data_IF_964197066458
#
_entry.id   IF_964197066458
#
_cell.length_a   1.000
_cell.length_b   1.000
_cell.length_c   1.000
_cell.angle_alpha   90.00
_cell.angle_beta   90.00
_cell.angle_gamma   90.00
#
_symmetry.space_group_name_H-M   'P 1'
#
loop_
_entity.id
_entity.type
_entity.pdbx_description
1 polymer ?
#
# COMPACT_ATOMS: atom_id res chain seq x y z
N UNK A 1 -7.59 17.90 -16.66
CA UNK A 1 -7.87 16.47 -16.08
C UNK A 1 -9.13 15.63 -15.98
N UNK A 2 -8.98 14.44 -16.04
CA UNK A 2 -10.60 14.06 -15.84
C UNK A 2 -10.50 13.28 -14.00
N UNK A 3 -12.14 13.92 -14.21
CA UNK A 3 -12.53 14.49 -12.58
C UNK A 3 -11.82 12.97 -12.20
N UNK A 4 -11.20 12.54 -10.78
CA UNK A 4 -11.25 11.73 -10.23
C UNK A 4 -12.37 10.85 -9.55
N UNK A 5 -12.69 9.57 -9.61
CA UNK A 5 -13.74 9.17 -8.93
C UNK A 5 -14.19 9.30 -7.17
N UNK A 6 -14.94 9.55 -6.71
CA UNK A 6 -15.45 10.10 -5.04
C UNK A 6 -14.53 8.54 -4.56
N UNK A 7 -13.89 8.45 -3.18
CA UNK A 7 -13.62 7.10 -2.74
C UNK A 7 -14.67 6.92 -2.08
N UNK A 8 -14.75 5.81 -2.28
CA UNK A 8 -15.49 4.80 -1.03
C UNK A 8 -15.08 4.68 -0.08
N UNK A 9 -15.26 4.72 1.44
CA UNK A 9 -14.96 3.93 2.18
C UNK A 9 -15.78 2.85 2.59
N UNK A 10 -15.43 2.19 3.44
CA UNK A 10 -16.48 0.80 3.59
C UNK A 10 -16.13 0.46 5.27
N UNK A 11 -16.92 0.72 6.24
CA UNK A 11 -16.51 0.46 7.53
C UNK A 11 -16.90 -1.33 7.52
N UNK A 12 -16.28 -2.47 8.41
CA UNK A 12 -16.54 -3.67 8.38
C UNK A 12 -15.64 -4.32 6.92
N UNK A 13 -15.02 -4.15 6.74
CA UNK A 13 -13.98 -4.04 5.33
C UNK A 13 -14.26 -5.90 5.19
N UNK A 14 -13.95 -6.36 6.38
CA UNK A 14 -13.82 -8.28 6.66
C UNK A 14 -15.01 -8.49 6.75
N UNK A 15 -15.62 -9.95 6.76
CA UNK A 15 -16.10 -10.35 7.96
C UNK A 15 -16.00 -11.20 9.47
N UNK A 16 -14.47 -11.58 8.72
CA UNK A 16 -13.15 -12.04 10.04
C UNK A 16 -12.43 -11.06 10.53
N UNK A 17 -12.45 -9.79 10.51
CA UNK A 17 -11.22 -9.11 10.93
C UNK A 17 -10.11 -10.23 11.55
N UNK A 18 -10.53 -10.94 12.76
CA UNK A 18 -9.28 -11.32 13.00
C UNK A 18 -8.72 -12.44 12.76
N UNK A 19 -9.26 -13.15 11.54
CA UNK A 19 -8.76 -14.32 10.92
C UNK A 19 -7.57 -13.78 9.82
N UNK A 20 -8.29 -12.37 9.41
CA UNK A 20 -6.84 -11.44 7.96
C UNK A 20 -5.87 -11.22 9.14
N UNK A 21 -6.57 -10.97 10.67
CA UNK A 21 -4.72 -10.34 11.45
C UNK A 21 -4.16 -11.28 11.29
N UNK A 22 -4.55 -12.68 11.60
CA UNK A 22 -3.76 -13.76 12.25
C UNK A 22 -3.06 -14.10 10.94
N UNK A 23 -3.77 -14.09 9.82
CA UNK A 23 -3.26 -14.37 8.19
C UNK A 23 -2.27 -13.72 7.77
N UNK A 24 -2.22 -12.17 8.11
CA UNK A 24 -0.65 -11.67 8.04
C UNK A 24 0.34 -11.71 8.93
N UNK A 25 0.08 -11.73 10.20
CA UNK A 25 0.98 -12.39 11.40
C UNK A 25 2.00 -13.61 10.37
N UNK A 26 0.81 -14.64 10.34
CA UNK A 26 1.54 -15.56 10.20
C UNK A 26 2.53 -15.91 8.66
N UNK A 27 2.35 -14.95 8.30
CA UNK A 27 2.68 -15.72 6.44
C UNK A 27 3.79 -14.58 6.12
N UNK A 28 4.44 -14.02 7.44
CA UNK A 28 5.91 -13.52 7.08
C UNK A 28 7.07 -14.72 6.91
N UNK A 29 8.21 -13.97 6.50
CA UNK A 29 8.74 -12.75 6.69
C UNK A 29 7.97 -11.78 5.54
N UNK A 30 7.80 -10.39 5.65
CA UNK A 30 7.78 -9.13 4.61
C UNK A 30 9.07 -8.39 4.35
N UNK A 31 9.03 -8.21 3.00
CA UNK A 31 10.62 -8.05 2.46
C UNK A 31 10.47 -6.37 2.26
N UNK A 32 11.32 -5.27 2.71
CA UNK A 32 11.85 -4.29 2.01
C UNK A 32 10.70 -3.88 1.38
N UNK A 33 10.00 -2.88 0.93
CA UNK A 33 9.52 -1.89 -0.28
C UNK A 33 10.63 -1.80 -1.69
N UNK A 34 11.85 -1.48 -0.93
CA UNK A 34 12.80 -1.09 -1.43
C UNK A 34 13.85 -2.35 -2.59
N UNK A 35 13.55 -3.59 -1.90
CA UNK A 35 13.52 -4.54 -3.32
C UNK A 35 12.56 -5.00 -4.07
N UNK A 36 11.96 -4.28 -4.32
CA UNK A 36 10.59 -4.49 -5.30
C UNK A 36 10.70 -3.15 -6.29
N UNK A 37 12.39 -2.49 -6.21
CA UNK A 37 12.09 -1.07 -7.06
C UNK A 37 13.32 -1.42 -7.29
N UNK A 38 13.71 -0.68 -8.55
CA UNK A 38 15.20 -0.60 -9.45
C UNK A 38 16.28 0.26 -8.75
N UNK A 39 17.23 -0.08 -8.69
CA UNK A 39 18.56 0.45 -7.77
C UNK A 39 18.40 2.38 -7.59
N UNK A 40 17.99 2.23 -8.68
CA UNK A 40 18.13 3.82 -8.64
C UNK A 40 16.68 4.43 -8.48
N UNK A 41 15.83 3.89 -7.88
CA UNK A 41 14.59 4.41 -7.07
C UNK A 41 14.68 4.48 -6.00
N UNK A 42 14.70 6.03 -5.35
CA UNK A 42 14.45 6.07 -3.98
C UNK A 42 12.71 6.09 -3.41
N UNK A 43 12.81 5.09 -2.35
CA UNK A 43 11.45 4.99 -1.71
C UNK A 43 11.71 6.22 -0.74
N UNK A 44 11.06 7.33 -0.81
CA UNK A 44 10.82 8.49 0.34
C UNK A 44 10.87 9.77 -0.40
N UNK A 45 9.85 10.65 0.27
CA UNK A 45 10.02 11.89 -0.67
C UNK A 45 11.20 12.69 -0.35
N UNK A 46 11.96 12.83 -1.41
CA UNK A 46 13.50 13.46 -1.72
C UNK A 46 13.29 15.24 -1.22
N UNK A 47 13.41 15.23 0.43
CA UNK A 47 13.52 16.68 1.10
C UNK A 47 14.90 16.43 1.51
N UNK A 48 15.50 17.98 0.81
CA UNK A 48 17.23 17.79 1.99
C UNK A 48 16.96 17.77 3.31
N UNK A 49 17.77 16.43 3.83
CA UNK A 49 17.59 16.10 4.95
C UNK A 49 16.89 14.75 5.57
N UNK A 50 16.85 14.06 4.85
CA UNK A 50 15.98 12.77 4.82
C UNK A 50 17.08 11.28 5.15
N UNK A 51 17.27 10.65 6.22
CA UNK A 51 18.01 9.68 6.32
C UNK A 51 18.20 8.95 5.25
N UNK A 52 18.88 8.52 4.99
CA UNK A 52 19.83 7.39 3.56
C UNK A 52 19.56 6.38 4.45
N UNK A 53 18.80 5.14 3.54
CA UNK A 53 18.43 4.51 3.65
C UNK A 53 16.41 4.06 3.18
N UNK A 54 16.04 2.41 3.34
CA UNK A 54 14.77 2.55 3.08
C UNK A 54 14.06 2.64 4.06
N UNK A 55 12.68 3.00 3.58
CA UNK A 55 11.70 3.30 4.82
C UNK A 55 11.21 1.90 5.45
N UNK A 56 11.03 1.86 6.84
CA UNK A 56 10.42 0.65 7.75
C UNK A 56 8.78 0.57 6.46
N UNK A 57 9.03 0.45 5.18
CA UNK A 57 7.97 -0.39 4.82
C UNK A 57 8.28 -1.72 3.91
N UNK A 58 7.37 -2.69 4.63
CA UNK A 58 7.88 -4.01 4.42
C UNK A 58 6.43 -4.66 3.75
N UNK A 59 6.78 -5.18 2.37
CA UNK A 59 5.81 -5.75 1.36
C UNK A 59 6.01 -7.55 1.39
N UNK A 60 4.67 -7.37 0.42
CA UNK A 60 4.42 -9.70 0.30
C UNK A 60 3.72 -9.17 -0.44
N UNK A 61 3.57 -10.20 -1.52
CA UNK A 61 2.47 -10.41 -3.12
C UNK A 61 1.65 -11.63 -2.65
N UNK A 62 0.61 -11.64 -1.91
CA UNK A 62 -0.11 -12.17 -1.90
C UNK A 62 -1.25 -13.16 -3.18
N UNK A 63 -1.74 -12.10 -3.85
CA UNK A 63 -2.20 -12.48 -5.22
C UNK A 63 -1.34 -11.56 -6.24
N UNK A 64 -1.11 -12.32 -7.68
CA UNK A 64 -1.13 -11.82 -9.05
C UNK A 64 -1.55 -12.30 -10.50
N UNK A 65 -2.50 -11.48 -10.97
CA UNK A 65 -3.24 -12.15 -11.89
C UNK A 65 -4.87 -12.80 -11.41
N UNK A 66 -5.05 -12.16 -10.73
CA UNK A 66 -6.59 -13.60 -10.00
C UNK A 66 -6.04 -14.58 -9.67
N UNK A 67 -4.77 -14.91 -9.45
CA UNK A 67 -4.12 -16.22 -8.52
C UNK A 67 -3.73 -16.07 -7.64
N UNK A 68 -4.19 -16.61 -6.08
CA UNK A 68 -3.70 -16.36 -4.49
C UNK A 68 -2.36 -17.27 -4.96
N UNK A 69 -1.53 -16.56 -4.20
CA UNK A 69 -0.06 -17.07 -3.92
C UNK A 69 0.41 -18.04 -2.65
N UNK A 70 -0.60 -17.30 -1.70
CA UNK A 70 -0.80 -17.73 -0.12
C UNK A 70 -2.02 -18.05 0.16
N UNK A 71 -2.15 -19.24 0.90
CA UNK A 71 -3.03 -19.99 1.65
C UNK A 71 -3.96 -18.83 2.21
N UNK A 72 -5.24 -18.75 1.87
CA UNK A 72 -6.42 -17.80 2.65
C UNK A 72 -6.18 -16.46 2.07
N UNK A 73 -5.16 -15.95 1.19
CA UNK A 73 -5.41 -14.62 0.70
C UNK A 73 -6.63 -14.44 -0.68
N UNK A 74 -7.32 -15.78 -0.99
CA UNK A 74 -8.45 -15.74 -1.50
C UNK A 74 -9.68 -14.73 -1.33
N UNK A 75 -9.83 -15.12 -0.05
CA UNK A 75 -10.73 -14.34 1.07
C UNK A 75 -10.73 -12.71 1.14
N UNK A 76 -9.37 -12.68 0.63
CA UNK A 76 -8.85 -10.68 0.38
C UNK A 76 -9.38 -10.18 -1.14
N UNK A 77 -8.35 -11.06 -1.82
CA UNK A 77 -9.18 -10.95 -3.34
C UNK A 77 -10.23 -11.25 -3.65
N UNK A 78 -11.12 -12.15 -3.61
CA UNK A 78 -12.43 -12.18 -3.88
C UNK A 78 -13.53 -11.67 -2.99
N UNK A 79 -12.77 -10.61 -1.71
CA UNK A 79 -13.95 -9.74 -0.81
C UNK A 79 -15.17 -8.72 -2.09
N UNK A 80 -16.60 -9.59 -1.18
CA UNK A 80 -17.39 -8.91 -2.54
C UNK A 80 -17.64 -7.70 -2.01
N UNK A 81 -17.23 -7.38 -1.52
CA UNK A 81 -17.77 -5.31 -0.55
C UNK A 81 -16.55 -4.98 -1.41
N UNK A 82 -15.47 -5.33 -1.88
CA UNK A 82 -14.36 -4.61 -2.37
C UNK A 82 -14.94 -5.09 -4.05
N UNK A 83 -15.39 -5.60 -4.59
CA UNK A 83 -15.87 -5.63 -6.11
C UNK A 83 -17.23 -5.08 -6.17
N UNK A 84 -17.92 -5.15 -5.13
CA UNK A 84 -18.91 -4.16 -5.23
C UNK A 84 -18.69 -2.30 -5.29
N UNK A 85 -17.65 -2.17 -4.30
CA UNK A 85 -17.50 -0.97 -4.27
C UNK A 85 -16.32 -0.36 -5.48
N UNK A 86 -15.83 -1.12 -6.07
CA UNK A 86 -14.89 -1.01 -7.17
C UNK A 86 -15.82 -0.81 -8.51
N UNK A 87 -17.26 -1.89 -8.55
CA UNK A 87 -18.48 -1.85 -9.62
C UNK A 87 -18.85 -0.64 -9.55
N UNK A 88 -19.25 0.22 -8.32
CA UNK A 88 -20.07 1.63 -7.98
C UNK A 88 -19.55 2.33 -8.42
N UNK A 89 -17.85 2.46 -8.00
CA UNK A 89 -17.12 3.80 -7.71
C UNK A 89 -16.74 4.27 -9.41
N UNK A 90 -16.71 3.16 -10.55
CA UNK A 90 -16.32 3.52 -11.71
C UNK A 90 -17.53 3.14 -12.49
N UNK A 91 -18.63 2.28 -11.56
CA UNK A 91 -20.18 2.44 -12.72
C UNK A 91 -19.72 1.36 -13.74
N UNK A 92 -19.42 0.05 -13.38
CA UNK A 92 -18.49 -0.78 -14.00
C UNK A 92 -19.56 -1.97 -13.61
N UNK A 93 -19.67 -2.98 -14.51
CA UNK A 93 -20.16 -4.63 -14.30
C UNK A 93 -19.28 -5.72 -13.97
N UNK A 94 -18.54 -5.54 -15.19
CA UNK A 94 -17.26 -7.26 -15.03
C UNK A 94 -16.34 -6.27 -14.29
N UNK A 95 -15.88 -6.14 -13.04
CA UNK A 95 -14.95 -5.93 -11.84
C UNK A 95 -14.26 -7.12 -11.67
N UNK A 96 -12.79 -7.53 -11.63
CA UNK A 96 -12.17 -8.70 -12.02
C UNK A 96 -10.85 -8.12 -11.03
N UNK A 97 -10.81 -9.02 -9.40
CA UNK A 97 -9.84 -9.03 -8.51
C UNK A 97 -8.58 -9.46 -9.69
N UNK A 98 -7.55 -8.33 -9.20
CA UNK A 98 -6.28 -9.05 -9.88
C UNK A 98 -5.27 -9.30 -8.91
N UNK A 99 -5.33 -9.05 -7.69
CA UNK A 99 -3.86 -8.55 -7.22
C UNK A 99 -4.17 -8.17 -5.75
N UNK A 100 -3.25 -9.14 -4.57
CA UNK A 100 -3.73 -9.06 -3.53
C UNK A 100 -1.87 -8.45 -2.54
N UNK A 101 -2.12 -7.74 -2.37
CA UNK A 101 -0.24 -6.55 -1.75
C UNK A 101 -0.87 -6.70 -0.20
N UNK A 102 0.03 -6.99 0.83
CA UNK A 102 -0.16 -6.89 2.05
C UNK A 102 1.15 -5.76 2.19
N UNK A 103 0.92 -5.01 2.97
CA UNK A 103 1.82 -3.88 3.27
C UNK A 103 2.54 -3.98 5.15
N UNK A 104 3.26 -4.09 5.66
CA UNK A 104 3.82 -3.36 6.88
C UNK A 104 4.10 -2.46 7.48
N UNK A 105 3.85 -1.75 7.84
CA UNK A 105 4.56 -0.52 8.32
C UNK A 105 5.25 -0.43 10.04
N UNK A 106 6.33 -0.67 10.27
CA UNK A 106 6.95 -0.05 11.06
C UNK A 106 6.72 1.41 11.50
N UNK A 107 7.38 1.87 12.96
CA UNK A 107 7.31 3.61 12.76
C UNK A 107 8.42 4.20 11.51
N UNK A 108 7.68 5.06 10.71
CA UNK A 108 8.41 5.34 9.87
C UNK A 108 7.71 7.05 9.84
N UNK A 109 8.61 8.02 8.97
CA UNK A 109 8.15 9.22 8.67
C UNK A 109 7.24 8.89 7.15
N UNK A 110 6.59 10.16 7.12
CA UNK A 110 5.47 9.81 5.44
C UNK A 110 5.52 10.16 4.56
N UNK A 111 5.01 8.84 3.53
CA UNK A 111 5.63 8.76 2.29
C UNK A 111 5.45 9.57 1.46
N UNK A 112 6.20 9.82 0.56
CA UNK A 112 5.99 10.49 -0.71
C UNK A 112 4.69 10.91 -1.06
N UNK A 113 4.46 11.53 -1.15
CA UNK A 113 3.08 11.74 -2.21
C UNK A 113 3.01 11.33 -3.30
N UNK A 114 2.24 10.41 -3.86
CA UNK A 114 2.30 10.18 -5.51
C UNK A 114 0.46 9.55 -6.32
N UNK A 115 0.99 9.49 -7.42
CA UNK A 115 -0.12 8.05 -7.71
C UNK A 115 0.35 6.74 -8.24
N UNK A 116 -0.24 5.92 -8.17
CA UNK A 116 0.14 4.70 -8.29
C UNK A 116 0.44 4.39 -10.22
N UNK A 117 1.22 3.50 -10.03
CA UNK A 117 1.33 3.19 -11.80
C UNK A 117 0.69 2.84 -12.20
N UNK A 118 -0.06 3.42 -13.20
CA UNK A 118 -0.69 3.21 -14.21
C UNK A 118 -0.82 1.51 -14.93
N UNK A 119 -1.62 1.43 -15.40
CA UNK A 119 -1.46 -0.48 -16.39
C UNK A 119 -1.73 0.52 -17.70
N UNK A 120 -1.96 0.22 -18.63
CA UNK A 120 -2.35 0.42 -20.09
C UNK A 120 -2.35 -1.49 -20.72
N UNK A 121 -3.41 -1.22 -21.65
CA UNK A 121 -3.47 -2.19 -22.44
C UNK A 121 -2.25 -2.83 -23.07
N UNK A 122 -1.96 -3.67 -22.96
CA UNK A 122 -0.75 -4.24 -23.76
C UNK A 122 0.93 -3.58 -22.84
N UNK A 123 0.42 -2.98 -21.91
CA UNK A 123 1.63 -2.49 -21.72
C UNK A 123 1.45 -2.56 -19.78
N UNK A 124 1.79 -2.98 -19.30
CA UNK A 124 1.87 -3.06 -17.67
C UNK A 124 3.28 -3.89 -17.04
N UNK A 125 3.40 -3.71 -15.46
CA UNK A 125 4.71 -3.79 -14.70
C UNK A 125 5.36 -4.88 -15.26
N UNK A 126 4.77 -6.28 -15.26
CA UNK A 126 4.96 -7.01 -15.70
C UNK A 126 5.83 -7.17 -16.84
N UNK A 127 5.60 -6.29 -18.50
CA UNK A 127 6.43 -6.21 -19.34
C UNK A 127 7.69 -4.88 -19.70
N UNK A 128 7.10 -4.19 -18.89
CA UNK A 128 7.77 -2.39 -18.98
C UNK A 128 8.42 -1.94 -17.49
N UNK A 129 9.37 -0.98 -17.92
CA UNK A 129 9.96 0.00 -16.07
C UNK A 129 8.88 0.49 -15.61
N UNK A 130 8.45 0.91 -14.73
CA UNK A 130 8.01 1.54 -14.09
C UNK A 130 8.03 3.01 -14.47
N UNK A 131 8.74 3.31 -14.97
CA UNK A 131 9.25 4.44 -15.25
C UNK A 131 8.81 5.21 -16.74
N UNK A 132 8.68 4.08 -17.64
CA UNK A 132 7.74 4.05 -18.29
C UNK A 132 6.48 4.26 -18.27
N UNK A 133 5.99 3.35 -17.63
CA UNK A 133 4.27 3.51 -17.38
C UNK A 133 4.12 4.60 -16.64
N UNK A 134 5.11 5.26 -16.18
CA UNK A 134 4.73 6.59 -15.22
C UNK A 134 4.51 7.81 -16.53
N UNK A 135 5.73 7.67 -17.39
CA UNK A 135 5.71 8.41 -17.96
C UNK A 135 4.42 9.09 -18.99
N UNK A 136 4.25 7.52 -19.62
CA UNK A 136 2.68 7.24 -20.35
C UNK A 136 1.67 7.94 -19.56
N UNK A 137 1.68 7.82 -18.57
CA UNK A 137 0.38 8.08 -17.26
C UNK A 137 0.54 9.88 -17.35
N UNK A 138 1.81 10.40 -17.20
CA UNK A 138 1.78 11.62 -17.51
C UNK A 138 1.44 12.29 -18.63
N UNK A 139 2.12 11.89 -19.52
CA UNK A 139 2.03 12.46 -20.94
C UNK A 139 0.64 12.36 -21.29
N UNK A 140 -0.43 12.01 -20.74
CA UNK A 140 -1.68 11.63 -21.27
C UNK A 140 -2.32 11.31 -22.74
N UNK A 141 -0.86 11.04 -23.52
CA UNK A 141 -0.91 10.28 -24.48
C UNK A 141 -2.20 8.95 -24.88
N UNK A 142 -1.35 8.36 -23.45
CA UNK A 142 -2.31 6.78 -24.05
C UNK A 142 -3.66 6.46 -23.32
N UNK A 143 -4.39 7.79 -22.44
CA UNK A 143 -5.75 7.83 -22.02
C UNK A 143 -6.36 6.56 -22.59
N UNK A 144 -7.00 7.11 -23.48
CA UNK A 144 -7.96 5.54 -24.60
C UNK A 144 -7.63 3.98 -24.30
N UNK A 145 -6.11 4.06 -23.59
CA UNK A 145 -5.44 2.41 -23.81
C UNK A 145 -5.48 2.20 -22.03
N UNK A 146 -5.48 3.30 -21.35
CA UNK A 146 -5.23 2.96 -19.86
C UNK A 146 -6.40 2.16 -19.26
N UNK A 147 -6.19 0.80 -18.55
CA UNK A 147 -6.69 0.02 -17.76
C UNK A 147 -7.41 0.85 -16.62
N UNK A 148 -8.69 0.71 -16.23
CA UNK A 148 -9.22 1.14 -14.89
C UNK A 148 -8.84 -0.01 -13.94
N UNK A 149 -8.34 0.94 -13.12
CA UNK A 149 -7.94 -0.16 -11.92
C UNK A 149 -8.56 0.66 -10.49
N UNK A 150 -9.27 -0.21 -9.58
CA UNK A 150 -9.48 0.59 -7.82
C UNK A 150 -8.70 -0.19 -6.76
N UNK A 151 -8.03 0.63 -6.16
CA UNK A 151 -7.39 0.13 -5.09
C UNK A 151 -7.94 0.00 -4.21
N UNK A 152 -8.16 -1.35 -3.25
CA UNK A 152 -8.93 -0.98 -2.11
C UNK A 152 -7.86 -1.04 -1.04
N UNK A 153 -7.67 -0.53 -0.08
CA UNK A 153 -6.93 -0.44 0.91
C UNK A 153 -7.58 -0.64 2.05
N UNK A 154 -7.14 -1.85 2.80
CA UNK A 154 -8.15 -1.59 4.22
C UNK A 154 -7.13 -2.23 4.97
N UNK A 155 -6.81 -1.23 6.54
CA UNK A 155 -5.99 -1.61 7.49
C UNK A 155 -6.53 -1.59 8.69
N UNK A 156 -5.56 -2.22 9.80
CA UNK A 156 -5.82 -2.61 10.63
C UNK A 156 -4.70 -1.71 11.57
N UNK A 157 -4.83 -0.91 12.12
CA UNK A 157 -3.83 0.35 13.15
C UNK A 157 -4.44 0.66 13.97
N UNK A 158 -3.87 0.50 15.42
CA UNK A 158 -4.40 1.18 16.88
C UNK A 158 -3.21 2.65 17.05
N UNK A 159 -2.44 2.39 16.42
CA UNK A 159 -1.21 3.26 17.30
C UNK A 159 -1.32 4.80 16.53
N UNK A 160 -0.32 5.75 16.62
CA UNK A 160 -0.37 7.37 16.81
C UNK A 160 0.20 7.21 15.19
N UNK A 161 -0.81 8.12 14.18
CA UNK A 161 -0.08 8.53 13.12
C UNK A 161 -0.35 7.66 12.19
N UNK A 162 -0.15 6.94 11.01
CA UNK A 162 -0.69 6.10 10.30
C UNK A 162 -1.97 6.61 9.15
N UNK A 163 -1.95 8.05 9.55
CA UNK A 163 -3.35 8.49 8.26
C UNK A 163 -2.88 7.76 6.84
N UNK A 164 -4.18 7.81 6.36
CA UNK A 164 -3.61 7.98 4.93
C UNK A 164 -4.49 9.11 4.25
N UNK A 165 -3.62 9.78 3.67
CA UNK A 165 -4.10 11.16 2.95
C UNK A 165 -3.93 11.59 1.41
N UNK A 166 -5.11 11.93 1.17
CA UNK A 166 -5.40 11.89 -0.59
C UNK A 166 -6.00 13.47 -0.40
N UNK A 167 -5.74 13.34 -2.29
CA UNK A 167 -6.34 14.44 -3.13
C UNK A 167 -7.35 14.51 -4.25
N UNK A 168 -8.61 14.14 -3.89
CA UNK A 168 -9.50 14.01 -5.22
C UNK A 168 -9.30 15.13 -6.43
N UNK A 169 -9.28 16.18 -5.91
CA UNK A 169 -9.59 17.33 -7.00
C UNK A 169 -7.83 18.32 -7.12
N UNK A 170 -7.14 17.49 -7.26
CA UNK A 170 -5.66 17.04 -7.27
C UNK A 170 -4.58 18.14 -6.17
N UNK A 171 -3.68 18.01 -5.92
CA UNK A 171 -2.51 19.07 -4.96
C UNK A 171 -3.02 20.28 -4.48
N UNK A 172 -3.66 20.67 -5.76
CA UNK A 172 -4.25 22.11 -5.78
C UNK A 172 -5.16 22.37 -4.65
N UNK A 173 -5.90 21.28 -4.72
CA UNK A 173 -7.23 20.83 -3.67
C UNK A 173 -7.15 20.74 -2.59
N UNK A 174 -8.28 20.49 -1.70
CA UNK A 174 -8.02 19.95 -0.46
C UNK A 174 -7.60 18.62 -0.13
N UNK A 175 -6.17 18.62 1.21
CA UNK A 175 -6.31 17.39 1.68
C UNK A 175 -7.81 16.82 2.08
N UNK A 176 -7.65 15.66 2.24
CA UNK A 176 -8.72 14.64 2.74
C UNK A 176 -7.97 13.42 3.89
N UNK A 177 -8.28 13.29 4.75
CA UNK A 177 -7.59 11.77 5.54
C UNK A 177 -8.65 10.91 6.01
N UNK A 178 -8.16 10.08 5.96
CA UNK A 178 -8.79 8.70 6.94
C UNK A 178 -7.44 8.31 8.05
N UNK A 179 -8.16 8.51 9.27
CA UNK A 179 -7.26 8.19 10.30
C UNK A 179 -7.41 7.15 11.07
N UNK A 180 -6.15 6.87 12.11
CA UNK A 180 -6.65 5.87 13.15
C UNK A 180 -7.64 6.50 14.24
N UNK A 181 -8.46 5.58 15.04
CA UNK A 181 -8.26 3.92 14.82
C UNK A 181 -8.88 3.27 14.01
N UNK A 182 -7.75 2.48 13.25
CA UNK A 182 -8.05 1.42 11.85
C UNK A 182 -8.70 0.36 12.43
N UNK A 183 -9.55 -0.32 12.75
CA UNK A 183 -10.40 -1.54 12.89
C UNK A 183 -11.26 -1.84 11.89
N UNK A 184 -10.85 -2.92 10.56
CA UNK A 184 -11.55 -3.31 9.60
C UNK A 184 -12.59 -2.33 8.92
N UNK A 185 -11.50 -1.21 8.53
CA UNK A 185 -12.39 -0.16 7.84
C UNK A 185 -11.19 -0.06 6.16
N UNK A 186 -12.10 -0.16 5.44
CA UNK A 186 -10.92 -0.03 3.79
C UNK A 186 -11.58 1.25 3.14
N UNK A 187 -10.77 1.78 2.26
CA UNK A 187 -11.17 2.73 1.18
C UNK A 187 -10.80 1.92 -0.01
N UNK A 188 -12.27 2.82 -0.90
CA UNK A 188 -11.63 1.96 -2.32
C UNK A 188 -11.72 3.26 -3.46
N UNK A 189 -10.68 3.74 -3.87
CA UNK A 189 -10.16 4.46 -4.93
C UNK A 189 -9.54 4.39 -5.99
N UNK A 190 -9.68 5.32 -7.04
CA UNK A 190 -8.34 5.21 -8.17
C UNK A 190 -7.31 6.19 -8.11
N UNK A 191 -6.82 5.05 -7.25
CA UNK A 191 -5.51 5.76 -6.76
C UNK A 191 -4.03 5.88 -7.77
N UNK A 192 -3.98 5.36 -9.40
CA UNK A 192 -3.45 5.70 -10.24
C UNK A 192 -3.79 7.45 -11.03
N UNK A 193 -4.44 7.65 -10.50
CA UNK A 193 -5.02 9.21 -10.90
C UNK A 193 -5.13 9.99 -9.42
N UNK A 194 -5.38 9.22 -8.38
CA UNK A 194 -5.87 10.53 -7.02
C UNK A 194 -4.42 10.29 -6.61
N UNK A 195 -3.80 11.52 -6.54
CA UNK A 195 -2.10 11.69 -5.25
C UNK A 195 -2.99 11.29 -3.67
N UNK A 196 -1.87 10.77 -3.55
CA UNK A 196 -1.89 10.00 -2.47
C UNK A 196 -0.43 9.82 -1.56
N UNK A 197 -1.46 9.39 -0.19
CA UNK A 197 0.13 9.12 0.74
C UNK A 197 -0.37 8.41 1.74
N UNK A 198 0.68 7.75 2.57
CA UNK A 198 0.68 7.41 3.94
C UNK A 198 1.29 8.41 4.67
N UNK A 199 0.98 8.79 5.61
CA UNK A 199 1.21 9.54 6.94
C UNK A 199 2.31 8.94 7.92
N UNK A 200 2.84 9.74 8.56
CA UNK A 200 4.08 9.36 9.43
C UNK A 200 3.43 7.97 10.60
N UNK A 201 4.24 6.67 11.19
CA UNK A 201 3.51 5.86 11.57
C UNK A 201 4.23 5.87 12.86
N UNK A 202 3.78 5.49 14.24
CA UNK A 202 4.16 5.52 15.27
C UNK A 202 4.70 7.49 15.64
N UNK A 203 5.93 6.91 16.67
CA UNK A 203 6.48 8.73 17.21
C UNK A 203 7.28 9.50 16.03
N UNK A 204 6.98 10.43 15.62
CA UNK A 204 7.70 11.02 14.59
C UNK A 204 9.04 11.83 15.05
N UNK A 205 9.49 11.35 16.29
CA UNK A 205 10.36 12.16 17.31
C UNK A 205 11.33 10.72 17.67
N UNK A 206 10.88 9.10 17.16
CA UNK A 206 11.51 7.95 17.44
C UNK A 206 12.64 7.90 15.99
N UNK A 207 13.33 7.49 16.59
CA UNK A 207 14.91 7.57 15.55
C UNK A 207 14.33 6.43 14.48
N UNK A 208 14.48 6.69 13.14
CA UNK A 208 14.79 5.83 11.82
C UNK A 208 15.55 5.02 11.92
N UNK A 209 14.96 3.46 11.59
CA UNK A 209 15.96 2.37 11.03
C UNK A 209 16.69 2.32 10.28
N UNK A 210 18.16 2.61 10.00
CA UNK A 210 18.49 2.40 9.16
C UNK A 210 18.80 1.15 8.92
N UNK A 211 17.99 0.89 7.21
CA UNK A 211 18.38 -0.65 6.99
C UNK A 211 18.23 -0.97 4.94
N UNK A 212 19.08 -2.25 4.71
CA UNK A 212 19.08 -2.08 3.51
C UNK A 212 17.84 -2.92 2.61
N UNK A 213 17.96 -2.67 0.93
CA UNK A 213 16.83 -3.35 0.35
C UNK A 213 16.81 -4.45 1.04
N UNK A 214 17.51 -5.37 1.54
CA UNK A 214 17.74 -6.67 1.95
C UNK A 214 16.37 -6.59 2.85
N UNK A 215 16.46 -5.94 3.63
CA UNK A 215 15.80 -6.36 5.00
C UNK A 215 14.72 -7.05 5.05
N UNK A 216 13.97 -7.24 6.00
CA UNK A 216 12.64 -8.27 6.53
C UNK A 216 12.37 -7.67 7.42
N UNK A 217 10.56 -7.90 7.88
CA UNK A 217 10.03 -7.96 8.96
C UNK A 217 8.81 -9.35 9.25
N UNK A 218 9.17 -10.03 10.41
CA UNK A 218 8.19 -10.53 10.79
C UNK A 218 7.59 -10.92 12.53
N UNK A 219 6.69 -11.28 12.48
CA UNK A 219 6.22 -11.36 14.09
C UNK A 219 7.11 -12.46 14.28
N UNK A 220 7.41 -12.20 15.64
CA UNK A 220 8.07 -13.24 16.48
C UNK A 220 7.09 -13.99 17.65
N UNK A 221 8.12 -15.15 18.20
CA UNK A 221 6.98 -15.88 19.01
C UNK A 221 6.17 -15.01 19.86
N UNK A 222 7.44 -13.95 20.50
CA UNK A 222 6.79 -13.48 21.67
C UNK A 222 5.92 -12.29 21.46
N UNK A 223 5.42 -12.47 20.39
CA UNK A 223 4.21 -11.28 19.67
C UNK A 223 4.45 -9.88 19.37
N UNK A 224 6.04 -9.83 19.37
CA UNK A 224 6.77 -8.46 18.77
C UNK A 224 6.78 -8.41 17.76
N UNK A 225 6.99 -7.65 16.27
CA UNK A 225 7.40 -7.49 15.47
C UNK A 225 9.22 -7.43 15.08
N UNK A 226 9.58 -8.21 14.44
CA UNK A 226 11.46 -7.79 14.53
C UNK A 226 11.60 -7.46 12.81
N UNK A 227 12.28 -6.54 12.84
CA UNK A 227 13.60 -5.68 11.52
C UNK A 227 14.56 -6.74 11.68
N UNK A 228 14.95 -7.51 10.88
CA UNK A 228 16.23 -8.17 10.54
C UNK A 228 16.78 -7.69 9.16
N UNK A 229 18.28 -7.34 9.06
CA UNK A 229 18.93 -7.19 7.91
C UNK A 229 20.25 -7.89 7.57
N UNK A 230 20.70 -8.60 7.13
CA UNK A 230 21.73 -9.38 6.69
C UNK A 230 21.80 -10.68 7.83
N UNK A 231 20.74 -10.75 8.69
CA UNK A 231 20.79 -11.60 9.64
C UNK A 231 20.53 -10.92 11.38
N UNK A 232 21.16 -9.74 11.44
CA UNK A 232 21.45 -8.99 12.15
C UNK A 232 19.59 -8.23 12.67
N UNK A 233 19.35 -8.56 14.18
CA UNK A 233 18.00 -7.63 14.33
C UNK A 233 18.25 -6.41 14.59
N UNK A 234 17.48 -5.48 13.84
CA UNK A 234 17.65 -4.17 13.73
C UNK A 234 16.97 -3.40 14.76
N UNK A 235 15.95 -4.03 14.68
CA UNK A 235 14.94 -3.22 15.87
C UNK A 235 13.43 -4.42 16.31
N UNK A 236 13.15 -3.91 17.47
CA UNK A 236 11.35 -4.65 17.69
C UNK A 236 10.42 -3.81 17.90
N UNK A 237 8.96 -4.21 17.54
CA UNK A 237 7.87 -3.22 17.97
C UNK A 237 6.90 -4.33 18.53
N UNK A 238 5.95 -3.35 19.47
CA UNK A 238 5.03 -4.45 19.87
C UNK A 238 4.01 -4.12 18.61
N UNK A 239 2.99 -5.08 18.72
CA UNK A 239 1.94 -5.80 17.81
C UNK A 239 1.13 -3.66 17.33
N UNK A 240 1.04 -3.11 18.33
CA UNK A 240 -0.29 -2.07 18.22
C UNK A 240 0.89 -1.01 17.31
N UNK A 241 1.80 -0.89 17.54
CA UNK A 241 2.85 0.03 16.59
C UNK A 241 3.35 -0.53 14.56
N UNK A 242 2.69 -1.88 14.52
CA UNK A 242 3.08 -2.07 12.89
C UNK A 242 1.31 -1.52 12.45
N UNK A 243 1.46 -1.44 11.29
CA UNK A 243 0.50 -0.89 10.49
C UNK A 243 0.20 -1.53 8.80
#
# INVERSE_FOLDING_TARGET
MPTVATPIKIDGAFHDPVAIRALVERNGPYRSIASYLPPSATVGGGGDGEPEGALPWFRSNWAVNGRSLVEGADVILNNPRFIDAASRLFSMTDVRPTTVVVNVNAPMVAGAVHVDIPSFRGANRDRYPLRLLQAMGASGLFEKWRVVEAGAISWFYEGPGGAYDYWPEGLDGAMHSVRPPFDNVALVADNDRMYHRIGWVGDPAAPSVAMSAGAEICRQDSGEWAITDAGASLARYPGEQIR
#
